data_IF_828670183725
#
_entry.id   IF_828670183725
#
_cell.length_a   1.000
_cell.length_b   1.000
_cell.length_c   1.000
_cell.angle_alpha   90.00
_cell.angle_beta   90.00
_cell.angle_gamma   90.00
#
_symmetry.space_group_name_H-M   'P 1'
#
loop_
_entity.id
_entity.type
_entity.pdbx_description
1 polymer ?
#
# COMPACT_ATOMS: atom_id res chain seq x y z
N UNK A 1 -47.38 -19.43 -61.27
CA UNK A 1 -47.76 -19.75 -59.77
C UNK A 1 -46.78 -20.14 -58.63
N UNK A 2 -45.57 -19.74 -58.79
CA UNK A 2 -44.26 -20.32 -58.42
C UNK A 2 -43.51 -19.35 -57.81
N UNK A 3 -43.24 -17.96 -59.02
CA UNK A 3 -42.21 -17.21 -58.56
C UNK A 3 -42.59 -16.12 -57.43
N UNK A 4 -43.68 -15.66 -57.33
CA UNK A 4 -43.83 -15.10 -55.31
C UNK A 4 -42.84 -15.77 -54.27
N UNK A 5 -43.68 -17.12 -54.26
CA UNK A 5 -43.02 -18.16 -53.00
C UNK A 5 -42.20 -18.17 -52.83
N UNK A 6 -41.06 -18.28 -54.05
CA UNK A 6 -39.54 -18.41 -53.94
C UNK A 6 -38.81 -17.14 -53.68
N UNK A 7 -39.58 -16.12 -54.26
CA UNK A 7 -39.11 -14.64 -53.83
C UNK A 7 -39.54 -13.95 -52.29
N UNK A 8 -40.36 -14.37 -51.83
CA UNK A 8 -41.02 -14.22 -50.35
C UNK A 8 -40.11 -15.13 -49.38
N UNK A 9 -39.76 -16.35 -49.69
CA UNK A 9 -38.56 -17.53 -48.95
C UNK A 9 -37.56 -16.85 -49.34
N UNK A 10 -37.07 -16.17 -49.91
CA UNK A 10 -35.87 -15.47 -50.31
C UNK A 10 -35.34 -14.37 -49.27
N UNK A 11 -36.53 -13.27 -49.40
CA UNK A 11 -36.48 -12.70 -48.35
C UNK A 11 -36.95 -13.18 -46.98
N UNK A 12 -37.33 -13.83 -46.51
CA UNK A 12 -37.50 -14.43 -44.56
C UNK A 12 -36.02 -15.20 -44.56
N UNK A 13 -35.14 -15.62 -45.59
CA UNK A 13 -34.41 -16.61 -44.61
C UNK A 13 -32.81 -15.17 -44.73
N UNK A 14 -32.96 -13.99 -45.54
CA UNK A 14 -32.07 -12.98 -45.58
C UNK A 14 -32.14 -12.36 -44.01
N UNK A 15 -33.92 -12.15 -43.95
CA UNK A 15 -34.24 -11.13 -42.36
C UNK A 15 -33.61 -12.46 -41.73
N UNK A 16 -33.85 -13.59 -41.28
CA UNK A 16 -33.33 -14.42 -40.35
C UNK A 16 -31.52 -14.37 -40.30
N UNK A 17 -30.88 -14.58 -41.82
CA UNK A 17 -29.81 -14.35 -41.27
C UNK A 17 -29.37 -13.01 -40.69
N UNK A 18 -29.46 -12.03 -40.89
CA UNK A 18 -29.52 -10.78 -40.32
C UNK A 18 -29.44 -10.42 -39.10
N UNK A 19 -30.84 -10.83 -38.66
CA UNK A 19 -31.27 -11.59 -37.23
C UNK A 19 -30.74 -12.08 -36.38
N UNK A 20 -30.07 -13.11 -36.96
CA UNK A 20 -29.18 -13.76 -36.35
C UNK A 20 -27.60 -13.51 -36.08
N UNK A 21 -27.33 -12.94 -37.10
CA UNK A 21 -25.67 -11.69 -37.02
C UNK A 21 -25.90 -10.65 -36.50
N UNK A 22 -27.08 -10.07 -35.88
CA UNK A 22 -27.36 -8.65 -34.87
C UNK A 22 -27.10 -9.30 -33.40
N UNK A 23 -28.00 -10.72 -33.42
CA UNK A 23 -28.23 -11.36 -31.97
C UNK A 23 -26.46 -11.65 -31.54
N UNK A 24 -25.98 -12.71 -31.98
CA UNK A 24 -24.88 -12.62 -32.16
C UNK A 24 -24.16 -11.92 -32.00
N UNK A 25 -24.02 -10.42 -32.46
CA UNK A 25 -22.93 -9.50 -32.40
C UNK A 25 -23.30 -8.58 -31.16
N UNK A 26 -24.41 -8.64 -30.48
CA UNK A 26 -25.29 -8.09 -29.47
C UNK A 26 -24.15 -8.78 -28.34
N UNK A 27 -24.85 -10.03 -28.26
CA UNK A 27 -24.07 -11.23 -27.35
C UNK A 27 -23.17 -11.33 -27.48
N UNK A 28 -21.75 -11.41 -27.79
CA UNK A 28 -20.87 -11.77 -27.89
C UNK A 28 -20.21 -10.18 -28.10
N UNK A 29 -20.51 -8.60 -27.52
CA UNK A 29 -20.04 -7.30 -27.18
C UNK A 29 -20.79 -7.04 -25.82
N UNK A 30 -21.51 -7.64 -25.97
CA UNK A 30 -21.91 -8.00 -24.05
C UNK A 30 -20.98 -8.75 -22.98
N UNK A 31 -20.72 -9.71 -23.71
CA UNK A 31 -20.13 -10.72 -23.09
C UNK A 31 -18.61 -10.72 -22.95
N UNK A 32 -18.40 -9.71 -23.94
CA UNK A 32 -16.92 -9.80 -24.15
C UNK A 32 -16.85 -8.10 -23.24
N UNK A 33 -17.35 -7.01 -22.91
CA UNK A 33 -17.39 -5.75 -21.71
C UNK A 33 -17.74 -6.67 -20.99
N UNK A 34 -18.53 -7.57 -20.21
CA UNK A 34 -18.69 -8.45 -18.79
C UNK A 34 -17.53 -8.88 -18.49
N UNK A 35 -16.86 -9.81 -19.46
CA UNK A 35 -15.61 -10.59 -19.10
C UNK A 35 -14.64 -9.35 -19.13
N UNK A 36 -13.93 -8.51 -19.49
CA UNK A 36 -13.12 -7.94 -19.35
C UNK A 36 -13.29 -6.77 -18.38
N UNK A 37 -14.45 -7.01 -17.68
CA UNK A 37 -14.37 -6.04 -16.41
C UNK A 37 -14.54 -6.64 -15.31
N UNK A 38 -14.59 -7.63 -15.30
CA UNK A 38 -14.89 -8.77 -14.30
C UNK A 38 -12.91 -9.23 -14.04
N UNK A 39 -11.81 -9.19 -15.50
CA UNK A 39 -11.11 -9.41 -15.54
C UNK A 39 -10.45 -8.39 -15.22
N UNK A 40 -10.42 -7.07 -14.92
CA UNK A 40 -10.10 -5.88 -14.70
C UNK A 40 -10.38 -5.41 -12.99
N UNK A 41 -11.40 -5.62 -12.70
CA UNK A 41 -12.06 -6.05 -10.87
C UNK A 41 -10.93 -7.24 -10.18
N UNK A 42 -10.85 -8.40 -11.00
CA UNK A 42 -9.80 -9.21 -10.37
C UNK A 42 -8.42 -9.12 -10.16
N UNK A 43 -8.29 -8.02 -11.32
CA UNK A 43 -6.70 -7.49 -11.22
C UNK A 43 -6.38 -6.82 -10.18
N UNK A 44 -7.55 -5.50 -10.37
CA UNK A 44 -7.40 -4.60 -9.30
C UNK A 44 -7.17 -5.42 -8.11
N UNK A 45 -7.84 -6.37 -7.83
CA UNK A 45 -8.17 -6.96 -6.26
C UNK A 45 -6.91 -7.84 -5.71
N UNK A 46 -6.56 -8.39 -6.97
CA UNK A 46 -4.55 -9.31 -6.90
C UNK A 46 -3.74 -7.73 -6.03
N UNK A 47 -3.86 -6.65 -6.80
CA UNK A 47 -2.99 -5.77 -7.10
C UNK A 47 -3.18 -4.94 -5.78
N UNK A 48 -4.65 -5.10 -4.98
CA UNK A 48 -4.54 -4.25 -3.77
C UNK A 48 -3.98 -5.51 -2.63
N UNK A 49 -4.17 -6.15 -2.80
CA UNK A 49 -3.78 -7.72 -1.81
C UNK A 49 -1.93 -7.50 -1.40
N UNK A 50 -1.49 -7.56 -2.61
CA UNK A 50 -0.23 -7.51 -2.93
C UNK A 50 0.22 -6.38 -2.23
N UNK A 51 -0.51 -5.24 -2.32
CA UNK A 51 0.30 -3.80 -1.89
C UNK A 51 0.18 -3.98 -0.25
N UNK A 52 -1.00 -4.45 0.06
CA UNK A 52 -1.73 -4.72 1.64
C UNK A 52 -0.64 -5.38 2.05
N UNK A 53 -0.06 -6.72 1.76
CA UNK A 53 0.73 -7.94 2.27
C UNK A 53 2.19 -6.87 2.14
N UNK A 54 2.37 -6.44 1.64
CA UNK A 54 3.96 -5.40 1.40
C UNK A 54 3.61 -4.53 2.57
N UNK A 55 2.68 -3.49 2.65
CA UNK A 55 2.61 -2.84 4.01
C UNK A 55 2.31 -3.71 5.30
N UNK A 56 1.70 -4.71 5.29
CA UNK A 56 1.65 -5.57 6.68
C UNK A 56 2.92 -6.02 6.92
N UNK A 57 4.06 -6.39 5.95
CA UNK A 57 5.40 -6.96 6.03
C UNK A 57 6.18 -5.73 6.69
N UNK A 58 5.86 -4.91 6.33
CA UNK A 58 6.91 -3.83 7.17
C UNK A 58 6.15 -3.43 8.37
N UNK A 59 5.05 -3.10 8.83
CA UNK A 59 4.53 -3.27 9.60
C UNK A 59 4.86 -4.10 11.30
N UNK A 60 4.76 -5.70 10.29
CA UNK A 60 5.34 -6.69 11.58
C UNK A 60 6.79 -6.63 11.80
N UNK A 61 7.03 -6.30 10.97
CA UNK A 61 8.87 -5.91 11.44
C UNK A 61 9.42 -4.82 12.36
N UNK A 62 8.65 -3.46 12.44
CA UNK A 62 8.54 -2.54 13.53
C UNK A 62 7.62 -3.30 14.48
N UNK A 63 6.84 -3.69 14.29
CA UNK A 63 5.87 -3.87 15.92
C UNK A 63 6.53 -4.80 16.81
N UNK A 64 7.01 -5.68 16.14
CA UNK A 64 8.34 -6.65 16.98
C UNK A 64 9.29 -5.96 17.70
N UNK A 65 10.13 -5.06 16.76
CA UNK A 65 10.77 -3.94 17.36
C UNK A 65 10.03 -3.21 18.58
N UNK A 66 8.90 -3.05 18.12
CA UNK A 66 8.41 -1.98 19.22
C UNK A 66 8.20 -2.43 20.59
N UNK A 67 7.89 -4.00 20.60
CA UNK A 67 6.99 -4.59 21.90
C UNK A 67 9.08 -5.12 22.34
N UNK A 68 10.37 -4.09 21.75
CA UNK A 68 11.24 -4.39 22.64
C UNK A 68 11.38 -4.21 23.79
N UNK A 69 11.55 -4.61 24.96
CA UNK A 69 11.91 -4.08 26.37
C UNK A 69 12.54 -2.75 26.84
N UNK A 70 13.73 -2.52 25.68
CA UNK A 70 14.30 -0.89 25.48
C UNK A 70 13.55 -0.04 25.31
N UNK A 71 12.86 -0.49 23.74
CA UNK A 71 12.41 0.60 23.24
C UNK A 71 10.79 0.81 24.12
N UNK A 72 10.17 0.24 24.61
CA UNK A 72 8.80 0.20 24.82
C UNK A 72 8.60 0.95 25.88
N UNK A 73 9.94 0.77 27.30
CA UNK A 73 10.48 1.75 28.10
C UNK A 73 10.65 2.73 28.20
N UNK A 74 9.50 3.75 28.45
CA UNK A 74 10.13 4.84 29.16
C UNK A 74 10.82 5.56 29.73
N UNK A 75 11.43 4.58 30.64
CA UNK A 75 12.78 5.07 31.43
C UNK A 75 13.78 4.32 30.84
N UNK A 76 13.83 3.71 29.88
CA UNK A 76 15.34 3.47 28.78
C UNK A 76 16.05 4.72 28.33
N UNK A 77 17.17 4.87 28.76
CA UNK A 77 18.08 5.83 28.11
C UNK A 77 17.87 6.20 26.20
N UNK A 78 18.03 7.28 26.09
CA UNK A 78 18.20 7.25 24.82
C UNK A 78 19.32 6.51 23.58
N UNK A 79 20.26 6.31 24.41
CA UNK A 79 21.70 5.40 24.41
C UNK A 79 21.55 4.00 23.86
N UNK A 80 20.36 3.69 24.92
CA UNK A 80 20.08 2.52 24.79
C UNK A 80 19.00 1.98 23.64
N UNK A 81 18.36 2.76 23.37
CA UNK A 81 17.21 2.64 22.08
C UNK A 81 17.76 3.02 21.20
N UNK A 82 18.85 4.29 20.81
CA UNK A 82 20.21 3.78 19.38
C UNK A 82 20.48 2.92 19.26
N UNK A 83 21.24 2.35 20.06
CA UNK A 83 21.76 1.10 19.95
C UNK A 83 21.15 -0.09 19.29
N UNK A 84 19.58 -0.22 20.07
CA UNK A 84 18.80 -1.15 19.15
C UNK A 84 17.90 -0.70 18.22
N UNK A 85 18.23 -0.03 17.97
CA UNK A 85 17.63 0.65 16.18
C UNK A 85 18.92 0.56 14.68
N UNK A 86 19.92 1.46 15.99
CA UNK A 86 20.98 1.24 14.53
C UNK A 86 21.40 -0.15 14.40
N UNK A 87 21.52 -0.96 15.31
CA UNK A 87 21.78 -2.45 14.83
C UNK A 87 20.75 -3.16 14.07
N UNK A 88 19.24 -2.27 14.35
CA UNK A 88 18.13 -3.00 13.30
C UNK A 88 18.33 -2.14 11.82
N UNK A 89 18.37 -0.88 11.65
CA UNK A 89 18.90 -0.32 10.46
C UNK A 89 19.94 -1.24 9.80
N UNK A 90 21.22 -1.70 10.31
CA UNK A 90 22.24 -2.87 10.13
C UNK A 90 21.40 -3.71 9.41
N UNK A 91 20.70 -4.29 10.16
CA UNK A 91 20.04 -5.68 9.78
C UNK A 91 19.36 -5.86 8.84
N UNK A 92 18.19 -4.77 8.56
CA UNK A 92 17.07 -4.52 7.60
C UNK A 92 17.52 -3.84 6.52
N UNK A 93 18.84 -3.02 6.66
CA UNK A 93 18.97 -2.12 5.14
C UNK A 93 18.09 -1.17 5.14
N UNK A 94 17.58 -0.74 6.37
CA UNK A 94 16.42 0.41 6.25
C UNK A 94 17.57 1.80 5.83
N UNK A 95 16.91 2.52 5.65
CA UNK A 95 17.22 4.27 5.43
C UNK A 95 17.89 4.74 6.62
N UNK A 96 16.13 4.82 7.23
CA UNK A 96 16.24 4.52 8.93
C UNK A 96 15.45 4.38 9.59
N UNK A 97 15.56 3.80 10.97
CA UNK A 97 14.34 3.69 11.71
C UNK A 97 14.91 4.50 13.50
N UNK A 98 13.38 5.20 13.66
CA UNK A 98 13.30 6.38 14.37
C UNK A 98 12.57 6.16 15.47
N UNK A 99 12.48 6.29 16.42
CA UNK A 99 11.40 6.29 18.07
C UNK A 99 11.21 7.96 18.42
N UNK A 100 9.72 8.22 17.95
CA UNK A 100 9.00 9.45 18.57
C UNK A 100 8.65 9.50 19.80
N UNK A 101 8.71 10.27 20.90
CA UNK A 101 8.03 10.13 22.14
C UNK A 101 6.29 10.65 21.86
N UNK A 102 5.78 10.63 22.91
CA UNK A 102 4.31 11.11 22.69
C UNK A 102 3.97 12.64 22.36
N UNK A 103 5.26 13.23 22.39
CA UNK A 103 4.68 14.93 21.38
C UNK A 103 5.26 14.65 20.87
N UNK A 104 5.48 13.81 19.54
CA UNK A 104 6.24 13.97 18.50
C UNK A 104 7.72 14.43 18.35
N UNK A 105 8.51 14.36 19.50
CA UNK A 105 10.14 15.09 19.47
C UNK A 105 10.85 13.20 18.61
N UNK A 106 11.35 13.53 17.61
CA UNK A 106 11.97 12.16 17.19
C UNK A 106 14.05 12.35 17.51
N UNK A 107 14.27 11.63 17.45
CA UNK A 107 15.56 11.33 17.46
C UNK A 107 16.29 10.39 16.56
N UNK A 108 16.81 10.55 15.68
CA UNK A 108 17.61 9.67 14.76
C UNK A 108 19.11 9.43 15.40
N UNK A 109 19.41 7.94 14.87
CA UNK A 109 20.78 7.58 15.72
C UNK A 109 21.70 8.11 15.29
N UNK A 110 21.66 8.94 13.84
CA UNK A 110 22.60 9.95 14.18
C UNK A 110 23.15 11.73 14.63
N UNK A 111 21.57 11.36 15.88
CA UNK A 111 21.59 12.64 16.29
C UNK A 111 20.67 13.53 16.16
N UNK A 112 19.99 13.43 15.20
CA UNK A 112 19.17 14.82 14.23
C UNK A 112 17.90 14.71 14.88
N UNK A 113 17.17 15.60 15.68
CA UNK A 113 16.59 16.27 16.23
C UNK A 113 15.15 16.88 15.20
N UNK A 114 14.05 16.14 15.18
CA UNK A 114 13.28 16.25 14.34
C UNK A 114 11.56 16.43 15.24
N UNK A 115 10.78 17.45 15.18
CA UNK A 115 9.34 17.18 15.36
C UNK A 115 8.64 16.37 14.21
N UNK A 116 7.88 15.89 14.62
CA UNK A 116 7.21 15.45 13.65
C UNK A 116 5.31 15.38 13.99
N UNK A 117 4.98 16.11 14.88
CA UNK A 117 4.22 15.98 15.25
C UNK A 117 2.55 16.54 14.82
N UNK A 118 3.01 17.37 13.32
CA UNK A 118 2.40 17.64 12.40
C UNK A 118 2.20 16.58 11.12
N UNK A 119 2.90 15.61 11.53
CA UNK A 119 2.01 14.55 10.26
C UNK A 119 1.37 13.82 10.71
N UNK A 120 0.69 13.15 9.62
CA UNK A 120 -0.23 12.63 9.68
C UNK A 120 -0.19 11.01 10.32
N UNK A 121 1.13 10.17 9.84
CA UNK A 121 1.25 9.14 9.95
C UNK A 121 1.93 9.03 11.52
N UNK A 122 2.39 10.04 12.17
CA UNK A 122 2.79 10.34 13.68
C UNK A 122 1.13 10.26 14.41
N UNK A 123 0.29 11.12 13.39
CA UNK A 123 -1.26 11.29 14.43
C UNK A 123 -2.15 10.06 14.55
N UNK A 124 -2.11 9.35 13.55
CA UNK A 124 -2.24 7.75 13.51
C UNK A 124 -2.01 6.85 14.58
N UNK A 125 -0.29 6.61 14.74
CA UNK A 125 0.21 5.86 15.07
C UNK A 125 0.19 6.33 16.60
N UNK A 126 0.12 7.72 16.82
CA UNK A 126 0.11 7.73 18.43
C UNK A 126 -1.31 7.33 18.97
N UNK A 127 -2.56 6.91 18.30
CA UNK A 127 -3.72 6.40 18.32
C UNK A 127 -3.90 5.20 18.64
N UNK A 128 -2.76 4.52 18.18
CA UNK A 128 -2.83 3.17 18.15
C UNK A 128 -3.43 2.26 17.24
N UNK A 129 -2.87 2.32 16.02
CA UNK A 129 -3.17 2.49 14.54
C UNK A 129 -1.92 2.54 13.64
N UNK A 130 -1.66 1.15 12.90
CA UNK A 130 -0.66 1.57 12.04
C UNK A 130 -0.42 2.25 11.02
N UNK A 131 0.46 3.19 10.63
CA UNK A 131 0.62 4.12 9.61
C UNK A 131 1.19 4.22 8.49
N UNK A 132 1.18 4.43 7.14
CA UNK A 132 2.04 4.87 6.12
C UNK A 132 1.73 6.40 5.91
N UNK A 133 2.24 6.84 5.26
CA UNK A 133 2.68 8.25 4.92
C UNK A 133 2.68 8.58 3.21
N UNK A 134 1.91 8.86 3.01
CA UNK A 134 1.64 9.30 0.96
C UNK A 134 3.51 9.67 0.90
N UNK A 135 3.57 9.89 0.08
CA UNK A 135 5.63 10.76 -0.36
C UNK A 135 5.80 11.93 0.02
N UNK A 136 6.52 12.09 0.96
CA UNK A 136 6.69 13.61 1.81
C UNK A 136 8.37 13.59 1.91
N UNK A 137 8.12 15.26 1.81
CA UNK A 137 9.32 15.44 1.82
C UNK A 137 9.87 15.22 3.49
N UNK A 138 11.37 15.14 3.23
CA UNK A 138 11.80 14.52 4.34
C UNK A 138 12.88 15.97 4.92
N UNK A 139 12.43 16.03 6.12
CA UNK A 139 12.69 16.95 7.10
C UNK A 139 13.96 17.22 7.73
N UNK A 140 14.88 15.98 7.73
CA UNK A 140 16.25 16.08 8.08
C UNK A 140 16.91 15.81 6.35
N UNK A 141 16.32 15.71 5.40
CA UNK A 141 16.94 15.92 4.07
C UNK A 141 16.74 16.48 2.62
N UNK A 142 16.38 17.77 3.30
CA UNK A 142 15.56 18.83 2.19
C UNK A 142 15.86 17.86 0.49
N UNK A 143 14.76 18.41 -0.24
CA UNK A 143 15.02 17.96 -0.98
C UNK A 143 14.74 16.47 -1.54
N UNK A 144 15.10 15.83 -0.61
CA UNK A 144 14.54 14.00 -0.64
C UNK A 144 12.80 13.76 -0.18
N UNK A 145 12.07 12.57 -1.62
CA UNK A 145 11.09 11.85 -1.33
C UNK A 145 11.49 10.86 -0.37
N UNK A 146 10.45 10.48 0.87
CA UNK A 146 10.58 9.39 1.47
C UNK A 146 9.12 8.91 1.90
N UNK A 147 8.96 7.72 2.01
CA UNK A 147 7.52 7.15 2.52
C UNK A 147 8.09 6.63 4.44
N UNK A 148 7.18 6.64 5.09
CA UNK A 148 7.34 6.20 6.58
C UNK A 148 6.05 5.16 6.77
N UNK A 149 6.30 4.04 7.29
CA UNK A 149 5.86 3.24 7.78
C UNK A 149 6.29 3.38 9.71
N UNK A 150 4.88 3.44 9.75
CA UNK A 150 4.82 4.07 11.87
C UNK A 150 3.79 2.56 12.35
N UNK A 151 3.86 2.33 13.49
CA UNK A 151 3.34 1.95 14.84
C UNK A 151 3.76 2.50 15.87
N UNK A 152 2.22 2.01 16.44
CA UNK A 152 2.38 2.74 18.04
C UNK A 152 3.08 1.58 18.89
N UNK A 153 4.02 2.44 20.23
CA UNK A 153 4.82 1.56 21.00
C UNK A 153 4.13 2.05 21.98
N UNK A 154 4.16 0.48 23.14
CA UNK A 154 2.85 0.26 23.92
C UNK A 154 4.02 -0.16 25.21
N UNK A 155 3.53 0.27 26.38
CA UNK A 155 3.99 -0.02 27.46
C UNK A 155 2.99 0.01 28.45
N UNK A 156 2.51 -1.50 28.82
CA UNK A 156 1.20 -2.16 29.56
C UNK A 156 0.35 -0.84 28.80
N UNK A 157 0.02 -1.48 27.82
CA UNK A 157 -1.24 -1.18 27.18
C UNK A 157 -1.67 0.66 26.84
N UNK A 158 -0.52 1.16 27.64
CA UNK A 158 -0.06 2.96 27.39
C UNK A 158 0.64 3.19 26.00
N UNK A 159 0.01 3.97 25.31
CA UNK A 159 1.11 3.97 24.14
C UNK A 159 1.94 5.65 24.90
N UNK A 160 3.16 5.08 24.75
CA UNK A 160 4.80 5.81 25.24
C UNK A 160 5.56 6.30 23.83
N UNK A 161 5.34 6.04 22.81
CA UNK A 161 5.54 7.32 21.62
C UNK A 161 5.04 6.35 20.56
N UNK A 162 5.95 6.29 19.41
CA UNK A 162 5.62 5.63 17.95
C UNK A 162 7.13 5.21 17.17
N UNK A 163 6.99 4.65 16.93
CA UNK A 163 8.37 3.85 16.17
C UNK A 163 8.18 3.94 14.35
N UNK A 164 9.15 4.50 13.81
CA UNK A 164 8.87 4.25 12.24
C UNK A 164 9.93 4.24 11.51
N UNK A 165 9.89 3.84 10.40
CA UNK A 165 10.76 3.56 9.83
C UNK A 165 10.67 4.32 8.36
N UNK A 166 11.60 5.08 7.68
CA UNK A 166 11.99 5.78 6.62
C UNK A 166 12.68 4.72 5.76
N UNK A 167 12.08 4.82 4.25
CA UNK A 167 12.12 4.33 3.26
C UNK A 167 12.55 5.21 2.01
N UNK A 168 12.78 5.03 1.10
CA UNK A 168 13.30 5.72 -0.06
C UNK A 168 11.57 6.09 -0.95
N UNK A 169 11.22 6.88 -1.03
CA UNK A 169 10.13 7.48 -1.63
C UNK A 169 9.58 6.87 -2.97
N UNK A 170 10.80 6.20 -3.86
CA UNK A 170 10.09 5.12 -4.83
C UNK A 170 9.55 3.76 -4.50
N UNK A 171 10.35 3.28 -2.91
CA UNK A 171 9.79 1.88 -2.64
C UNK A 171 8.55 1.53 -3.04
N UNK A 172 7.28 2.41 -3.00
CA UNK A 172 6.29 1.90 -3.25
C UNK A 172 5.82 1.90 -4.67
N UNK A 173 6.69 2.52 -5.40
CA UNK A 173 6.54 2.00 -6.64
C UNK A 173 7.50 0.92 -7.47
N UNK A 174 8.57 0.76 -6.58
CA UNK A 174 9.14 -0.82 -6.78
C UNK A 174 8.33 -1.89 -6.52
N UNK A 175 7.45 -1.78 -5.52
CA UNK A 175 6.55 -2.62 -5.10
C UNK A 175 5.51 -3.06 -6.54
N UNK A 176 4.83 -1.77 -6.66
CA UNK A 176 4.17 -2.15 -7.79
C UNK A 176 4.87 -2.33 -9.23
N UNK A 177 5.70 -1.79 -9.40
CA UNK A 177 6.54 -2.67 -10.73
C UNK A 177 6.67 -4.21 -10.61
N UNK A 178 6.85 -4.87 -9.31
CA UNK A 178 6.71 -6.51 -9.61
C UNK A 178 5.61 -7.10 -10.02
N UNK A 179 4.43 -6.25 -10.30
CA UNK A 179 2.88 -6.82 -10.41
C UNK A 179 3.06 -6.56 -12.02
N UNK A 180 3.40 -7.60 -12.90
CA UNK A 180 3.63 -7.61 -14.23
C UNK A 180 1.89 -8.14 -14.65
N UNK A 181 1.43 -7.35 -15.05
CA UNK A 181 0.04 -8.19 -15.37
C UNK A 181 0.30 -8.76 -16.97
N UNK A 182 0.95 -9.81 -17.05
CA UNK A 182 1.17 -10.56 -18.34
C UNK A 182 -0.26 -10.28 -19.17
#
# INVERSE_FOLDING_TARGET
MNTEKYVLRLESEKVCIVGIGVSSYLFSANTMQTATGKQLESMAKVGATVVEKALETQWTGLEVLAENDVICNPGSSWEDKEAVLSKEVTRTGAENIMYADAQGNALSPDGAKVSIADRSYFQQAIKGENAVSDPIEDKTKPGSMIIVYAVPVKNNDQITGVLFKVADGTSLSAMTDSITFG
#
